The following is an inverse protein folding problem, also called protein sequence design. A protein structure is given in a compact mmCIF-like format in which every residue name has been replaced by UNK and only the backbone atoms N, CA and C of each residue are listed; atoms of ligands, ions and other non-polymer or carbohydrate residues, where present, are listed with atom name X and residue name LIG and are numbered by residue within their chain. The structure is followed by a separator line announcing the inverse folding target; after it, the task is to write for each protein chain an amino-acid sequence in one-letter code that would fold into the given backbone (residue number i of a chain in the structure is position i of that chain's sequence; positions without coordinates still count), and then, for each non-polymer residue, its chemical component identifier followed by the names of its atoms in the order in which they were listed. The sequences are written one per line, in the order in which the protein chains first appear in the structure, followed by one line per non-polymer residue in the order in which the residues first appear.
data_IF_878549169210
#
_entry.id   IF_878549169210
#
_cell.length_a   1.000
_cell.length_b   1.000
_cell.length_c   1.000
_cell.angle_alpha   90.00
_cell.angle_beta   90.00
_cell.angle_gamma   90.00
#
_symmetry.space_group_name_H-M   'P 1'
#
loop_
_entity.id
_entity.type
_entity.pdbx_description
1 polymer ?
#
# COMPACT_ATOMS: atom_id res chain seq x y z
N UNK A 1 -14.40 -25.87 2.37
CA UNK A 1 -14.40 -25.68 3.75
C UNK A 1 -12.86 -24.95 4.19
N UNK A 2 -13.04 -23.45 4.43
CA UNK A 2 -12.43 -22.94 5.32
C UNK A 2 -11.69 -22.86 6.21
N UNK A 3 -10.67 -23.59 6.90
CA UNK A 3 -10.48 -23.93 7.60
C UNK A 3 -8.92 -23.41 8.58
N UNK A 4 -8.98 -21.51 8.26
CA UNK A 4 -8.15 -20.92 8.39
C UNK A 4 -7.91 -19.85 9.43
N UNK A 5 -9.58 -19.56 9.14
CA UNK A 5 -9.50 -18.15 10.13
C UNK A 5 -9.38 -18.90 11.67
N UNK A 6 -8.56 -17.81 12.41
CA UNK A 6 -8.79 -18.75 13.93
C UNK A 6 -10.47 -18.17 14.50
N UNK A 7 -10.78 -19.14 14.91
CA UNK A 7 -12.60 -18.79 14.65
C UNK A 7 -12.49 -17.53 15.89
N UNK A 8 -13.01 -16.79 15.33
CA UNK A 8 -13.64 -15.51 16.44
C UNK A 8 -12.91 -14.22 16.09
N UNK A 9 -11.67 -14.34 15.11
CA UNK A 9 -10.96 -12.69 14.78
C UNK A 9 -11.68 -11.74 13.91
N UNK A 10 -12.24 -10.91 14.11
CA UNK A 10 -13.07 -9.79 13.50
C UNK A 10 -12.46 -8.51 13.30
N UNK A 11 -12.32 -7.66 12.82
CA UNK A 11 -11.58 -6.45 12.57
C UNK A 11 -12.69 -5.80 12.81
N UNK A 12 -12.33 -4.63 13.40
CA UNK A 12 -13.21 -3.27 13.76
C UNK A 12 -13.28 -2.55 12.95
N UNK A 13 -14.15 -1.89 11.71
CA UNK A 13 -13.68 -1.01 11.36
C UNK A 13 -14.40 0.60 12.06
N UNK A 14 -13.84 1.68 11.77
CA UNK A 14 -14.24 3.19 12.02
C UNK A 14 -13.95 3.85 11.26
N UNK A 15 -15.37 4.14 10.79
CA UNK A 15 -15.39 5.23 9.62
C UNK A 15 -14.87 6.38 9.72
N UNK A 16 -13.98 7.42 9.11
CA UNK A 16 -13.32 8.70 9.71
C UNK A 16 -13.36 9.79 8.46
N UNK A 17 -14.72 9.14 7.60
CA UNK A 17 -14.88 9.99 6.25
C UNK A 17 -14.37 10.70 5.56
N UNK A 18 -13.06 9.38 4.39
CA UNK A 18 -12.34 10.26 3.78
C UNK A 18 -12.77 10.73 2.43
N UNK A 19 -12.38 11.20 1.50
CA UNK A 19 -12.36 11.65 0.60
C UNK A 19 -12.47 10.78 -0.51
N UNK A 20 -13.38 10.93 -1.61
CA UNK A 20 -13.36 9.77 -2.96
C UNK A 20 -12.56 10.81 -3.85
N UNK A 21 -11.66 10.41 -4.13
CA UNK A 21 -10.86 11.24 -5.72
C UNK A 21 -10.40 10.55 -6.44
N UNK A 22 -11.11 11.07 -7.77
CA UNK A 22 -10.74 10.44 -9.03
C UNK A 22 -9.17 10.62 -9.24
N UNK A 23 -8.64 9.35 -10.05
CA UNK A 23 -7.36 9.76 -10.51
C UNK A 23 -6.87 9.57 -12.20
N UNK A 24 -5.87 9.99 -12.65
CA UNK A 24 -5.41 10.21 -14.04
C UNK A 24 -3.97 9.79 -14.35
N UNK A 25 -3.66 8.88 -15.24
CA UNK A 25 -2.29 8.77 -15.52
C UNK A 25 -2.23 9.72 -16.90
N UNK A 26 -1.17 10.78 -16.65
CA UNK A 26 -0.38 11.48 -17.95
C UNK A 26 1.09 11.10 -18.09
N UNK A 27 1.56 10.57 -18.78
CA UNK A 27 2.95 10.22 -19.66
C UNK A 27 3.67 9.58 -17.77
N UNK A 28 2.90 8.22 -17.55
CA UNK A 28 3.43 7.77 -16.29
C UNK A 28 3.51 8.33 -15.39
N UNK A 29 2.56 9.34 -15.17
CA UNK A 29 2.45 10.14 -13.62
C UNK A 29 1.47 10.29 -13.86
N UNK A 30 0.49 9.72 -12.08
CA UNK A 30 -0.54 9.39 -11.69
C UNK A 30 -0.53 10.42 -11.17
N UNK A 31 -1.61 11.07 -11.22
CA UNK A 31 -2.40 12.69 -10.48
C UNK A 31 -3.99 12.11 -9.88
N UNK A 32 -4.25 13.29 -9.08
CA UNK A 32 -5.52 12.50 -8.43
C UNK A 32 -6.37 13.87 -8.45
N UNK A 33 -7.32 14.13 -8.80
CA UNK A 33 -8.09 15.32 -8.97
C UNK A 33 -9.46 15.48 -7.81
N UNK A 34 -8.60 16.80 -7.23
CA UNK A 34 -8.64 17.58 -6.05
C UNK A 34 -10.29 18.27 -5.82
N UNK A 35 -11.11 17.98 -5.95
CA UNK A 35 -12.77 19.56 -5.75
C UNK A 35 -11.67 20.48 -4.70
N UNK A 36 -12.16 21.39 -5.48
CA UNK A 36 -11.62 22.89 -5.11
C UNK A 36 -12.93 23.71 -5.30
N UNK A 37 -13.08 24.91 -4.36
CA UNK A 37 -14.14 25.79 -4.90
C UNK A 37 -14.25 26.49 -6.34
N UNK A 38 -13.06 26.71 -6.96
CA UNK A 38 -12.70 27.69 -8.21
C UNK A 38 -12.26 26.53 -9.18
N UNK A 39 -11.77 25.84 -8.88
CA UNK A 39 -11.02 25.32 -9.98
C UNK A 39 -10.97 23.90 -9.76
N UNK A 40 -10.42 22.51 -10.68
CA UNK A 40 -10.12 21.39 -10.37
C UNK A 40 -8.75 20.86 -10.30
N UNK A 41 -8.27 20.85 -9.11
CA UNK A 41 -6.78 20.84 -8.81
C UNK A 41 -6.15 19.69 -9.20
N UNK A 42 -5.35 19.47 -9.79
CA UNK A 42 -4.51 18.51 -9.96
C UNK A 42 -3.43 17.93 -8.78
N UNK A 43 -2.86 16.99 -8.12
CA UNK A 43 -2.31 16.57 -7.45
C UNK A 43 -1.48 15.44 -7.99
N UNK A 44 -0.07 15.81 -7.90
CA UNK A 44 0.83 14.28 -8.29
C UNK A 44 0.55 12.98 -6.98
N UNK A 45 0.46 11.88 -7.50
CA UNK A 45 0.50 10.63 -6.63
C UNK A 45 1.88 10.69 -5.97
N UNK A 46 1.91 10.54 -4.43
CA UNK A 46 2.95 10.46 -3.42
C UNK A 46 4.16 9.20 -4.47
N UNK A 47 3.45 8.23 -5.43
CA UNK A 47 4.13 7.07 -5.11
C UNK A 47 4.42 7.37 -6.33
N UNK A 48 4.33 7.99 -7.61
CA UNK A 48 5.04 8.64 -8.71
C UNK A 48 6.39 9.61 -7.85
N UNK A 49 5.97 10.06 -7.12
CA UNK A 49 7.01 11.08 -6.65
C UNK A 49 8.67 9.80 -6.08
N UNK A 50 8.01 8.95 -5.30
CA UNK A 50 8.61 8.09 -4.63
C UNK A 50 9.51 6.88 -5.48
N UNK A 51 8.82 6.74 -6.77
CA UNK A 51 9.17 5.57 -7.71
C UNK A 51 10.31 5.79 -8.27
N UNK A 52 10.50 7.96 -8.66
CA UNK A 52 11.32 8.24 -9.07
C UNK A 52 13.11 8.02 -8.41
N UNK A 53 12.98 7.79 -6.94
CA UNK A 53 14.33 8.14 -6.25
C UNK A 53 14.80 5.93 -7.03
N UNK A 54 14.03 5.54 -7.61
CA UNK A 54 14.41 3.84 -7.99
C UNK A 54 14.94 4.14 -9.34
N UNK A 55 14.43 5.07 -10.13
CA UNK A 55 14.10 5.16 -11.76
C UNK A 55 15.35 4.68 -12.20
N UNK A 56 16.41 5.89 -12.14
CA UNK A 56 18.01 5.17 -12.46
C UNK A 56 18.58 3.69 -12.52
N UNK A 57 18.28 3.22 -11.22
CA UNK A 57 18.54 1.40 -10.53
C UNK A 57 17.40 0.54 -11.73
N UNK A 58 16.42 1.41 -11.96
CA UNK A 58 15.72 0.25 -12.53
C UNK A 58 16.11 0.05 -14.33
N UNK A 59 16.53 1.47 -14.44
CA UNK A 59 17.22 1.56 -15.91
C UNK A 59 18.42 0.66 -15.97
N UNK A 60 19.11 1.15 -15.23
CA UNK A 60 20.53 0.09 -15.42
C UNK A 60 20.07 -1.14 -15.22
N UNK A 61 19.38 -1.85 -14.02
CA UNK A 61 18.66 -3.16 -14.30
C UNK A 61 18.36 -3.58 -15.48
N UNK A 62 17.36 -3.30 -16.37
CA UNK A 62 16.85 -3.22 -17.56
C UNK A 62 17.46 -3.48 -18.32
N UNK A 63 18.59 -2.42 -18.70
CA UNK A 63 19.66 -2.53 -19.58
C UNK A 63 20.36 -4.00 -19.38
N UNK A 64 21.01 -4.30 -18.25
CA UNK A 64 22.08 -5.86 -17.98
C UNK A 64 21.01 -6.39 -18.06
N UNK A 65 19.45 -7.34 -17.45
CA UNK A 65 18.50 -8.18 -17.56
C UNK A 65 17.98 -8.39 -19.08
N UNK A 66 18.15 -7.23 -19.94
CA UNK A 66 17.66 -7.22 -21.49
C UNK A 66 15.90 -7.03 -21.36
N UNK A 67 15.20 -6.10 -22.33
CA UNK A 67 14.00 -5.63 -21.92
C UNK A 67 12.90 -6.51 -22.30
N UNK A 68 12.86 -7.73 -22.61
CA UNK A 68 11.99 -8.20 -22.83
C UNK A 68 11.73 -9.39 -20.84
N UNK A 69 13.31 -10.22 -20.92
CA UNK A 69 13.12 -10.68 -19.44
C UNK A 69 12.91 -9.56 -18.15
N UNK A 70 13.13 -8.20 -18.28
CA UNK A 70 12.77 -7.37 -17.51
C UNK A 70 11.16 -7.21 -17.29
N UNK A 71 10.48 -6.78 -19.01
CA UNK A 71 9.15 -6.76 -18.62
C UNK A 71 8.20 -8.25 -18.31
N UNK A 72 9.08 -9.66 -18.17
CA UNK A 72 7.90 -10.30 -17.98
C UNK A 72 8.49 -10.49 -16.37
N UNK A 73 9.66 -9.96 -16.05
CA UNK A 73 10.04 -9.92 -13.87
C UNK A 73 9.00 -8.77 -13.53
N UNK A 74 8.72 -7.42 -14.17
CA UNK A 74 7.96 -6.81 -14.25
C UNK A 74 6.68 -6.95 -13.91
N UNK A 75 5.91 -7.27 -14.78
CA UNK A 75 4.80 -8.15 -14.77
C UNK A 75 4.22 -9.13 -13.61
N UNK A 76 4.99 -10.47 -13.45
CA UNK A 76 4.91 -11.02 -12.34
C UNK A 76 4.68 -10.38 -10.92
N UNK A 77 5.73 -9.48 -11.11
CA UNK A 77 5.78 -8.73 -10.08
C UNK A 77 4.78 -7.87 -9.58
N UNK A 78 4.33 -7.09 -10.84
CA UNK A 78 2.99 -6.14 -10.42
C UNK A 78 1.73 -7.08 -10.39
N UNK A 79 1.15 -8.12 -10.88
CA UNK A 79 0.29 -9.11 -10.70
C UNK A 79 0.56 -9.69 -9.27
N UNK A 80 1.46 -10.22 -9.01
CA UNK A 80 1.56 -10.89 -7.38
C UNK A 80 1.36 -9.74 -6.37
N UNK A 81 1.83 -8.33 -6.87
CA UNK A 81 1.79 -7.22 -5.60
C UNK A 81 0.28 -6.95 -5.65
N UNK A 82 -0.71 -7.16 -6.71
CA UNK A 82 -2.39 -6.69 -6.78
C UNK A 82 -2.81 -7.82 -6.08
N UNK A 83 -2.30 -9.42 -6.84
CA UNK A 83 -3.04 -10.18 -5.71
C UNK A 83 -3.25 -10.00 -4.35
N UNK A 84 -2.07 -9.52 -4.24
CA UNK A 84 -1.69 -9.64 -2.59
C UNK A 84 -2.16 -8.18 -1.84
N UNK A 85 -2.55 -7.36 -2.17
CA UNK A 85 -3.01 -5.79 -1.84
C UNK A 85 -4.53 -6.60 -1.90
N UNK A 86 -5.25 -7.13 -2.71
CA UNK A 86 -6.64 -7.59 -2.70
C UNK A 86 -6.99 -8.58 -2.03
N UNK A 87 -6.18 -10.13 -1.69
CA UNK A 87 -6.64 -10.92 -0.67
C UNK A 87 -6.33 -9.72 0.55
N UNK A 88 -5.53 -9.02 0.91
CA UNK A 88 -4.76 -8.50 2.07
C UNK A 88 -6.21 -7.43 2.59
N UNK A 89 -6.86 -6.74 1.73
CA UNK A 89 -7.99 -5.90 1.87
C UNK A 89 -9.35 -6.33 1.93
N UNK A 90 -9.41 -7.78 1.40
CA UNK A 90 -10.95 -8.76 1.68
C UNK A 90 -10.80 -9.47 3.25
N UNK A 91 -9.37 -9.51 3.11
CA UNK A 91 -9.32 -10.53 5.08
C UNK A 91 -9.84 -9.37 5.72
N UNK A 92 -9.20 -7.88 5.61
CA UNK A 92 -9.34 -6.84 6.61
C UNK A 92 -10.61 -6.29 6.75
N UNK A 93 -11.31 -6.33 5.65
CA UNK A 93 -12.79 -5.82 5.38
C UNK A 93 -13.92 -7.27 5.95
N UNK A 94 -13.16 -8.19 6.84
CA UNK A 94 -13.92 -9.39 7.15
C UNK A 94 -14.68 -10.27 6.03
N UNK A 95 -14.16 -10.32 5.11
CA UNK A 95 -14.95 -10.83 4.00
C UNK A 95 -15.32 -12.10 4.29
N UNK A 96 -16.22 -12.96 4.06
CA UNK A 96 -16.29 -14.48 4.22
C UNK A 96 -15.57 -15.36 3.22
N UNK A 97 -15.30 -14.80 1.67
CA UNK A 97 -14.49 -15.70 1.04
C UNK A 97 -12.99 -14.70 -0.03
N UNK A 98 -12.70 -15.60 0.46
CA UNK A 98 -10.98 -14.69 -0.55
C UNK A 98 -11.00 -15.12 -1.28
N UNK A 99 -10.76 -14.08 -2.89
CA UNK A 99 -10.42 -14.28 -4.26
C UNK A 99 -9.56 -15.39 -4.28
N UNK A 100 -9.69 -15.77 -5.51
CA UNK A 100 -8.97 -16.60 -5.98
C UNK A 100 -7.67 -15.82 -6.89
N UNK A 101 -6.86 -16.82 -5.99
CA UNK A 101 -5.34 -15.92 -6.70
C UNK A 101 -4.48 -16.81 -7.94
N UNK A 102 -3.05 -16.65 -8.18
CA UNK A 102 -2.09 -17.26 -8.20
C UNK A 102 -0.81 -18.23 -6.66
N UNK A 103 -0.79 -19.36 -6.72
CA UNK A 103 -0.37 -19.81 -5.89
C UNK A 103 0.79 -18.85 -4.80
N UNK A 104 1.75 -18.54 -5.46
CA UNK A 104 2.72 -17.64 -5.02
C UNK A 104 2.22 -16.33 -4.15
N UNK A 105 0.96 -15.98 -4.80
CA UNK A 105 0.21 -14.93 -3.99
C UNK A 105 -0.39 -15.05 -2.66
N UNK A 106 -1.18 -16.13 -2.87
CA UNK A 106 -1.78 -17.14 -1.72
C UNK A 106 -0.86 -17.47 -0.73
N UNK A 107 0.32 -17.96 -1.09
CA UNK A 107 1.52 -18.38 0.20
C UNK A 107 2.22 -16.82 0.43
N UNK A 108 2.42 -16.00 0.28
CA UNK A 108 2.82 -14.77 0.39
C UNK A 108 1.69 -13.83 1.44
N UNK A 109 0.74 -14.06 1.05
CA UNK A 109 -0.61 -13.69 1.71
C UNK A 109 -0.07 -14.47 2.98
N UNK A 110 -0.58 -15.54 2.99
CA UNK A 110 -0.58 -16.60 4.69
C UNK A 110 0.54 -16.24 5.17
N UNK A 111 1.58 -16.03 5.25
CA UNK A 111 2.68 -15.98 5.83
C UNK A 111 3.03 -14.62 6.34
N UNK A 112 1.99 -13.69 5.81
CA UNK A 112 2.06 -12.22 6.15
C UNK A 112 0.49 -12.58 7.23
N UNK A 113 0.15 -12.92 7.69
CA UNK A 113 -1.42 -13.11 8.14
C UNK A 113 -0.96 -13.12 9.82
N UNK A 114 -0.03 -13.73 10.51
CA UNK A 114 0.66 -13.24 11.49
C UNK A 114 0.86 -11.57 12.15
N UNK A 115 1.02 -10.92 10.99
CA UNK A 115 1.25 -9.33 11.31
C UNK A 115 0.55 -8.99 11.16
N UNK A 116 -0.59 -9.51 10.28
CA UNK A 116 -1.91 -8.69 9.81
C UNK A 116 -2.77 -8.59 11.24
N UNK A 117 -2.59 -9.72 12.21
CA UNK A 117 -3.74 -10.05 13.36
C UNK A 117 -2.87 -8.92 14.14
N UNK A 118 -2.31 -8.66 13.83
CA UNK A 118 -1.92 -7.16 14.77
C UNK A 118 -2.61 -5.83 15.18
N UNK A 119 -3.13 -5.76 13.39
CA UNK A 119 -3.98 -4.89 13.38
C UNK A 119 -5.15 -4.85 14.32
N UNK A 120 -5.94 -3.73 14.29
CA UNK A 120 -7.27 -4.14 15.15
C UNK A 120 -8.03 -2.77 14.48
N UNK A 121 -8.95 -1.63 15.28
CA UNK A 121 -9.31 -0.76 14.40
C UNK A 121 -8.94 0.20 13.28
N UNK A 122 -9.60 -0.36 12.27
CA UNK A 122 -9.26 -0.15 10.73
C UNK A 122 -9.78 1.42 10.67
N UNK A 123 -9.54 2.24 10.52
CA UNK A 123 -9.72 3.29 10.19
C UNK A 123 -10.23 3.96 8.97
N UNK A 124 -9.29 3.41 7.76
CA UNK A 124 -9.20 3.41 6.29
C UNK A 124 -9.09 2.20 5.96
N UNK A 125 -9.01 1.51 4.66
CA UNK A 125 -8.43 0.19 3.78
C UNK A 125 -8.35 1.14 2.62
N UNK A 126 -8.06 1.06 1.29
CA UNK A 126 -7.47 1.97 0.37
C UNK A 126 -8.18 3.60 0.75
N UNK A 127 -7.82 4.00 1.28
CA UNK A 127 -8.30 5.26 1.65
C UNK A 127 -7.74 6.63 0.78
N UNK A 128 -8.37 7.46 -0.11
CA UNK A 128 -7.96 8.37 -0.49
C UNK A 128 -7.35 9.89 0.57
N UNK A 129 -6.11 10.35 0.03
CA UNK A 129 -5.80 11.18 1.09
C UNK A 129 -5.08 12.37 -0.09
N UNK A 130 -4.80 13.78 0.51
CA UNK A 130 -4.16 14.03 0.00
C UNK A 130 -3.94 15.90 0.72
N UNK A 131 -3.20 16.76 0.24
CA UNK A 131 -2.19 17.45 0.87
C UNK A 131 -2.46 18.58 -0.22
N UNK A 132 -2.97 19.92 0.11
CA UNK A 132 -2.74 21.13 -0.92
C UNK A 132 -1.80 21.55 -0.30
N UNK A 133 -0.96 21.55 0.85
CA UNK A 133 0.22 22.24 1.52
C UNK A 133 1.51 21.62 1.05
N UNK A 134 1.46 20.17 0.67
CA UNK A 134 2.64 19.44 -0.02
C UNK A 134 2.22 19.21 -1.48
N UNK A 135 1.35 19.68 -2.04
CA UNK A 135 0.85 19.21 -3.65
C UNK A 135 1.15 18.06 -3.64
N UNK A 136 0.55 17.27 -3.09
CA UNK A 136 0.21 15.24 -2.94
C UNK A 136 -0.88 15.37 -2.61
N UNK A 137 -0.68 13.47 -3.05
CA UNK A 137 -2.13 13.21 -3.11
C UNK A 137 -1.65 11.32 -3.23
N UNK A 138 -2.77 10.73 -2.91
CA UNK A 138 -2.24 9.24 -2.98
C UNK A 138 -3.58 8.12 -2.63
N UNK A 139 -3.41 6.92 -2.24
CA UNK A 139 -4.15 6.13 -1.66
C UNK A 139 -3.52 5.21 -0.71
N UNK A 140 -4.10 5.60 0.44
CA UNK A 140 -3.12 4.54 1.36
C UNK A 140 -3.69 3.40 1.72
N UNK A 141 -2.70 2.09 1.79
CA UNK A 141 -3.11 0.70 1.69
C UNK A 141 -4.16 0.60 3.35
N UNK A 142 -3.49 1.20 4.38
CA UNK A 142 -4.63 1.11 5.67
C UNK A 142 -4.14 1.80 6.48
N UNK A 143 -4.84 2.46 7.37
CA UNK A 143 -4.39 3.41 8.20
C UNK A 143 -5.48 2.35 9.53
N UNK A 144 -4.95 2.37 10.68
CA UNK A 144 -5.23 1.70 11.86
C UNK A 144 -4.10 1.04 12.87
N UNK A 145 -4.80 0.88 14.23
CA UNK A 145 -4.34 0.10 15.21
C UNK A 145 -3.44 -0.78 15.33
N UNK A 146 -1.78 -0.55 15.13
CA UNK A 146 -1.31 -1.68 14.60
C UNK A 146 -0.16 -2.13 16.26
N UNK A 147 -0.74 -3.61 16.43
CA UNK A 147 0.03 -3.37 18.41
C UNK A 147 -0.41 -2.38 19.14
N UNK A 148 -1.44 -1.69 19.31
CA UNK A 148 -2.38 -1.14 20.00
C UNK A 148 -2.02 0.47 20.05
N UNK A 149 -1.25 1.17 18.59
CA UNK A 149 -0.80 1.99 18.09
C UNK A 149 -1.17 2.30 16.92
N UNK A 150 -1.88 3.73 16.68
CA UNK A 150 -2.30 3.99 15.40
C UNK A 150 -1.15 3.95 14.33
N UNK A 151 -1.42 3.86 13.01
CA UNK A 151 -0.01 3.65 12.02
C UNK A 151 -0.73 3.49 10.74
N UNK A 152 0.36 4.54 9.85
CA UNK A 152 0.27 4.40 8.71
C UNK A 152 0.94 2.63 8.42
N UNK A 153 -0.48 2.30 7.46
CA UNK A 153 0.78 0.98 7.26
C UNK A 153 0.51 0.41 5.47
N UNK A 154 1.68 -0.10 5.37
CA UNK A 154 1.91 -0.09 3.74
C UNK A 154 2.15 -1.64 3.43
N UNK A 155 1.60 -2.29 2.52
CA UNK A 155 1.91 -3.58 2.13
C UNK A 155 2.97 -4.18 1.08
N UNK A 156 3.59 -4.65 0.85
CA UNK A 156 4.67 -4.87 -0.13
C UNK A 156 4.88 -6.28 -0.05
N UNK A 157 5.06 -6.63 -1.49
CA UNK A 157 5.72 -8.09 -1.56
C UNK A 157 7.78 -8.21 -2.02
N UNK A 158 8.09 -8.71 -1.99
CA UNK A 158 9.69 -8.66 -2.38
C UNK A 158 10.24 -10.42 -2.61
N UNK A 159 11.03 -10.25 -3.14
CA UNK A 159 12.04 -11.96 -4.01
C UNK A 159 12.68 -12.53 -2.38
N UNK A 160 13.12 -11.17 -1.76
CA UNK A 160 13.96 -11.66 -0.10
C UNK A 160 13.68 -10.23 0.74
N UNK A 161 13.52 -10.29 1.99
CA UNK A 161 14.01 -8.94 2.83
C UNK A 161 15.12 -8.46 2.38
N UNK A 162 14.21 -7.10 2.27
CA UNK A 162 15.09 -5.72 1.66
C UNK A 162 15.89 -5.03 3.01
N UNK A 163 17.74 -4.37 2.99
CA UNK A 163 18.35 -3.74 3.96
C UNK A 163 17.00 -2.37 4.26
N UNK A 164 16.96 -1.87 5.65
CA UNK A 164 16.39 -0.75 5.68
C UNK A 164 16.79 0.72 4.99
N UNK A 165 17.78 0.67 4.39
CA UNK A 165 18.05 1.90 3.51
C UNK A 165 17.84 1.28 1.98
N UNK A 166 17.23 0.68 1.56
CA UNK A 166 16.88 0.05 0.66
C UNK A 166 15.36 0.85 0.22
N UNK A 167 14.65 0.63 1.76
CA UNK A 167 13.08 0.59 1.36
C UNK A 167 12.98 2.13 2.09
N UNK A 168 14.09 3.24 2.26
CA UNK A 168 13.52 4.50 2.73
C UNK A 168 12.53 5.20 2.18
N UNK A 169 12.23 5.10 0.78
CA UNK A 169 11.62 5.28 -0.13
C UNK A 169 9.96 4.83 0.02
N UNK A 170 9.79 3.65 0.86
CA UNK A 170 8.17 3.52 1.31
C UNK A 170 7.81 4.25 2.80
N UNK A 171 9.47 4.34 3.34
CA UNK A 171 8.88 4.98 4.68
C UNK A 171 8.39 6.66 4.41
N UNK A 172 9.52 7.12 3.68
CA UNK A 172 8.64 8.40 3.24
C UNK A 172 7.64 8.34 2.56
N UNK A 173 7.04 7.72 1.63
CA UNK A 173 5.32 7.30 1.01
C UNK A 173 4.66 7.19 2.67
N UNK A 174 4.69 6.78 3.34
CA UNK A 174 4.02 6.42 4.47
C UNK A 174 4.36 7.47 5.50
N UNK A 175 5.10 8.41 5.69
CA UNK A 175 5.19 9.25 6.41
C UNK A 175 4.46 10.18 5.46
N UNK A 176 4.51 10.72 4.19
CA UNK A 176 3.54 11.21 3.46
C UNK A 176 2.47 11.19 3.25
N UNK A 177 1.51 10.00 4.20
CA UNK A 177 0.31 9.54 4.15
C UNK A 177 -0.16 10.28 5.59
N UNK A 178 0.71 10.16 6.49
CA UNK A 178 0.30 10.45 7.57
C UNK A 178 0.20 12.28 8.08
N UNK A 179 1.04 12.88 7.02
CA UNK A 179 1.16 14.44 6.88
C UNK A 179 -0.39 14.30 6.35
N UNK A 180 -0.42 13.66 5.07
CA UNK A 180 -2.02 14.20 4.78
C UNK A 180 -3.09 13.86 5.30
N UNK A 181 -3.07 12.93 6.06
CA UNK A 181 -4.32 12.42 6.92
C UNK A 181 -4.38 13.34 8.54
N UNK A 182 -3.25 14.39 8.76
CA UNK A 182 -3.09 15.18 9.77
C UNK A 182 -3.99 16.64 9.22
N UNK A 183 -3.37 17.08 7.55
CA UNK A 183 -3.97 18.19 7.26
C UNK A 183 -5.62 18.15 7.03
N UNK A 184 -5.78 16.74 6.83
CA UNK A 184 -7.34 16.36 6.22
C UNK A 184 -8.17 16.40 7.77
N UNK A 185 -7.75 15.81 8.91
CA UNK A 185 -8.29 15.59 9.66
C UNK A 185 -8.07 15.69 11.10
N UNK A 186 -6.85 16.24 11.24
CA UNK A 186 -6.18 16.61 12.47
C UNK A 186 -5.55 15.41 13.10
N UNK A 187 -5.42 14.27 12.64
CA UNK A 187 -5.19 13.39 13.12
C UNK A 187 -3.58 12.71 12.99
N UNK A 188 -2.78 12.80 13.86
CA UNK A 188 -1.39 12.58 14.29
C UNK A 188 -0.94 11.19 13.91
N UNK A 189 -0.51 10.61 13.54
CA UNK A 189 0.50 9.58 13.40
C UNK A 189 1.71 9.68 13.73
N UNK A 190 2.15 8.64 14.67
CA UNK A 190 3.64 8.44 14.90
C UNK A 190 4.20 7.08 14.88
N UNK A 191 3.51 5.92 14.00
CA UNK A 191 4.05 4.40 13.69
C UNK A 191 3.91 4.50 11.94
N UNK A 192 4.89 4.08 11.64
CA UNK A 192 4.71 3.78 10.20
C UNK A 192 5.37 2.31 10.06
N UNK A 193 4.42 1.56 9.43
CA UNK A 193 4.52 -0.14 9.63
C UNK A 193 4.86 -0.49 7.77
N UNK A 194 5.68 -1.30 7.94
CA UNK A 194 5.76 -1.65 6.25
C UNK A 194 5.86 -3.33 6.52
N UNK A 195 4.77 -4.14 6.06
CA UNK A 195 4.47 -5.27 6.14
C UNK A 195 4.67 -5.89 4.76
N UNK A 196 5.95 -6.34 4.54
CA UNK A 196 6.97 -7.33 3.07
C UNK A 196 7.14 -8.51 3.43
N UNK A 197 5.85 -9.50 2.72
CA UNK A 197 6.05 -10.43 2.11
C UNK A 197 7.23 -11.09 1.35
N UNK A 198 8.03 -12.18 1.59
CA UNK A 198 9.01 -12.48 0.80
C UNK A 198 8.77 -13.93 0.46
N UNK A 199 9.29 -13.84 -0.73
CA UNK A 199 8.92 -15.90 -1.67
C UNK A 199 9.56 -16.63 -0.61
N UNK A 200 10.77 -16.59 0.14
CA UNK A 200 11.58 -17.17 1.02
C UNK A 200 11.00 -17.65 2.09
N UNK A 201 10.08 -16.81 2.07
CA UNK A 201 8.67 -17.28 3.43
C UNK A 201 9.26 -16.49 5.03
N UNK A 202 9.57 -15.28 4.67
CA UNK A 202 10.30 -14.23 5.58
C UNK A 202 8.42 -13.32 5.56
N UNK A 203 8.59 -12.48 6.47
CA UNK A 203 7.46 -11.42 6.61
C UNK A 203 8.17 -10.35 7.61
#
# INVERSE_FOLDING_TARGET
MNADRLSGMTFKHVDIQLPHLDRETVDGVRYYKIPDEEELLKLVSITSITSHYNKQIFIDWRKRVGTEEADRITRAATSRGTDMHTLTEHYLKNDDKLPKVQPLSDFLFKISKPELNKIDNIYALEGALYSKQLGIAGTVDCIADYDGELAIIDFKTSKKPKPRDWIEHYFVQAMGYGCMLYELKNISVKKLVIIMACENGEC
#
